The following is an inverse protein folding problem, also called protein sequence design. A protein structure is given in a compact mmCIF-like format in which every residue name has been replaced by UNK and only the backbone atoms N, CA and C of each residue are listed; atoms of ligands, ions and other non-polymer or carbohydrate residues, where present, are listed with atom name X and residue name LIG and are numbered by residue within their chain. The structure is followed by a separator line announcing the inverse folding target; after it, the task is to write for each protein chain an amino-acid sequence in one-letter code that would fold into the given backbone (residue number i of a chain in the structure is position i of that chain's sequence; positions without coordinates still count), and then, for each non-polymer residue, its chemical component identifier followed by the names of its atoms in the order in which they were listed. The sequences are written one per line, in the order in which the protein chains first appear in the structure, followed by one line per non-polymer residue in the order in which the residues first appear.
data_IF_048411266305
#
_entry.id   IF_048411266305
#
_cell.length_a   1.000
_cell.length_b   1.000
_cell.length_c   1.000
_cell.angle_alpha   90.00
_cell.angle_beta   90.00
_cell.angle_gamma   90.00
#
_symmetry.space_group_name_H-M   'P 1'
#
loop_
_entity.id
_entity.type
_entity.pdbx_description
1 polymer ?
#
# COMPACT_ATOMS: atom_id res chain seq x y z
N UNK A 1 -10.78 -3.55 21.45
CA UNK A 1 -10.99 -3.03 19.99
C UNK A 1 -12.62 -4.29 19.98
N UNK A 2 -13.62 -2.84 19.83
CA UNK A 2 -14.96 -2.88 19.39
C UNK A 2 -15.59 -2.79 18.06
N UNK A 3 -16.36 -3.08 17.71
CA UNK A 3 -16.96 -3.40 16.61
C UNK A 3 -17.39 -1.47 15.55
N UNK A 4 -16.96 -0.93 16.59
CA UNK A 4 -17.37 0.53 16.55
C UNK A 4 -16.21 1.49 15.38
N UNK A 5 -14.66 1.15 15.64
CA UNK A 5 -13.33 1.56 15.34
C UNK A 5 -13.05 2.61 16.30
N UNK A 6 -13.90 3.11 17.20
CA UNK A 6 -13.88 4.59 18.28
C UNK A 6 -12.58 5.32 18.39
N UNK A 7 -11.30 4.33 18.55
CA UNK A 7 -9.75 4.67 19.12
C UNK A 7 -8.78 4.57 17.77
N UNK A 8 -9.46 4.78 16.84
CA UNK A 8 -8.32 4.78 15.69
C UNK A 8 -8.49 5.90 14.49
N UNK A 9 -7.39 6.37 13.93
CA UNK A 9 -8.13 7.64 13.04
C UNK A 9 -8.33 7.16 11.52
N UNK A 10 -8.55 5.61 11.25
CA UNK A 10 -9.17 5.62 9.69
C UNK A 10 -8.64 5.92 8.54
N UNK A 11 -7.25 6.52 8.59
CA UNK A 11 -6.54 7.47 7.72
C UNK A 11 -6.06 6.31 7.14
N UNK A 12 -6.07 5.18 7.20
CA UNK A 12 -4.85 4.40 6.40
C UNK A 12 -5.37 4.23 4.52
N UNK A 13 -6.66 4.48 4.33
CA UNK A 13 -6.52 4.38 2.43
C UNK A 13 -6.20 5.73 2.53
N UNK A 14 -6.73 6.95 2.83
CA UNK A 14 -6.60 8.22 2.38
C UNK A 14 -4.98 8.32 2.35
N UNK A 15 -4.18 7.60 3.31
CA UNK A 15 -2.62 8.15 2.85
C UNK A 15 -2.50 7.03 2.26
N UNK A 16 -2.34 5.93 1.88
CA UNK A 16 -1.83 4.78 1.10
C UNK A 16 -2.17 5.73 -0.34
N UNK A 17 -2.66 6.63 -0.42
CA UNK A 17 -3.10 6.50 -2.24
C UNK A 17 -2.76 8.36 -1.97
N UNK A 18 -2.28 8.55 -1.17
CA UNK A 18 -2.01 10.47 -0.72
C UNK A 18 -2.70 11.16 -1.26
N UNK A 19 -3.86 10.90 -0.84
CA UNK A 19 -5.26 12.09 -1.17
C UNK A 19 -5.06 12.94 0.40
N UNK A 20 -4.28 12.81 1.56
CA UNK A 20 -3.91 12.99 2.69
C UNK A 20 -2.34 12.52 2.79
N UNK A 21 -1.49 13.81 2.91
CA UNK A 21 -0.30 13.30 2.67
C UNK A 21 0.47 13.35 4.41
N UNK A 22 1.61 12.21 4.57
CA UNK A 22 2.05 11.50 6.04
C UNK A 22 2.35 12.78 6.73
N UNK A 23 3.52 13.69 5.65
CA UNK A 23 3.64 15.32 6.73
C UNK A 23 2.76 15.60 6.97
N UNK A 24 1.32 16.09 5.97
CA UNK A 24 0.31 16.66 6.88
C UNK A 24 -0.16 16.33 7.95
N UNK A 25 -0.39 15.08 8.54
CA UNK A 25 -1.21 14.18 9.60
C UNK A 25 0.21 14.69 10.70
N UNK A 26 1.65 14.35 10.12
CA UNK A 26 2.84 14.62 11.03
C UNK A 26 2.57 16.06 12.26
N UNK A 27 2.18 17.00 10.58
CA UNK A 27 2.33 18.11 11.13
C UNK A 27 1.13 18.96 12.05
N UNK A 28 0.01 18.68 11.78
CA UNK A 28 -0.96 18.55 12.66
C UNK A 28 -0.73 18.35 13.80
N UNK A 29 -0.17 17.17 14.25
CA UNK A 29 -0.27 16.48 15.25
C UNK A 29 0.75 17.54 15.86
N UNK A 30 1.61 17.60 15.68
CA UNK A 30 2.80 18.22 16.17
C UNK A 30 2.23 19.86 16.48
N UNK A 31 1.50 20.39 15.86
CA UNK A 31 1.10 21.78 16.23
C UNK A 31 0.03 21.69 17.68
N UNK A 32 0.03 20.40 17.88
CA UNK A 32 -1.28 20.60 18.87
C UNK A 32 -0.51 19.62 20.59
N UNK A 33 0.39 18.89 19.90
CA UNK A 33 1.24 18.10 21.20
C UNK A 33 2.29 18.07 21.04
N UNK A 34 3.32 18.03 21.95
CA UNK A 34 4.91 18.06 22.22
C UNK A 34 5.05 16.20 21.73
N UNK A 35 6.50 16.44 20.74
CA UNK A 35 6.81 15.32 20.29
C UNK A 35 6.47 14.21 21.24
N UNK A 36 6.89 14.13 22.31
CA UNK A 36 7.42 13.14 23.55
C UNK A 36 5.86 12.73 23.71
N UNK A 37 4.76 12.86 23.35
CA UNK A 37 3.53 12.29 23.65
C UNK A 37 3.28 11.66 22.20
N UNK A 38 3.17 12.13 21.27
CA UNK A 38 3.09 11.82 19.72
C UNK A 38 3.95 10.45 19.19
N UNK A 39 4.72 10.71 19.81
CA UNK A 39 6.09 9.82 18.97
C UNK A 39 6.08 8.70 18.49
N UNK A 40 4.74 7.64 19.16
CA UNK A 40 4.64 6.48 18.98
C UNK A 40 3.86 6.44 17.67
N UNK A 41 2.38 7.49 17.25
CA UNK A 41 1.82 7.74 16.13
C UNK A 41 2.17 8.44 15.16
N UNK A 42 3.23 9.22 15.54
CA UNK A 42 4.29 9.47 14.12
C UNK A 42 5.16 8.10 13.83
N UNK A 43 5.96 7.25 14.67
CA UNK A 43 6.08 6.15 14.21
C UNK A 43 5.34 5.15 13.39
N UNK A 44 3.99 5.22 13.63
CA UNK A 44 3.05 4.78 12.37
C UNK A 44 2.96 5.25 11.39
N UNK A 45 2.90 6.04 11.44
CA UNK A 45 2.89 7.22 10.13
C UNK A 45 4.29 6.42 9.31
N UNK A 46 5.39 6.63 10.06
CA UNK A 46 6.52 6.34 9.58
C UNK A 46 6.96 4.88 8.88
N UNK A 47 5.89 3.78 9.34
CA UNK A 47 6.36 3.01 9.00
C UNK A 47 5.74 2.41 7.83
N UNK A 48 4.76 3.12 7.02
CA UNK A 48 4.53 3.27 5.54
C UNK A 48 5.67 3.65 4.87
N UNK A 49 6.39 5.01 5.04
CA UNK A 49 7.11 5.23 4.05
C UNK A 49 8.64 3.82 4.40
N UNK A 50 9.33 3.78 5.88
CA UNK A 50 9.78 2.79 5.92
C UNK A 50 9.59 1.31 4.97
N UNK A 51 8.23 0.81 5.07
CA UNK A 51 7.81 -0.25 4.06
C UNK A 51 8.40 0.02 2.70
N UNK A 52 7.65 1.08 2.06
CA UNK A 52 7.69 1.21 0.54
C UNK A 52 9.28 1.90 0.43
N UNK A 53 9.80 2.28 1.06
CA UNK A 53 11.64 2.54 0.91
C UNK A 53 12.58 1.31 1.01
N UNK A 54 12.12 0.06 1.66
CA UNK A 54 12.69 -0.92 1.55
C UNK A 54 11.98 -2.13 0.41
N UNK A 55 10.93 -2.02 0.43
CA UNK A 55 10.59 -2.56 -1.05
C UNK A 55 11.60 -1.67 -2.55
N UNK A 56 11.64 -0.40 -2.55
CA UNK A 56 12.26 0.24 -3.74
C UNK A 56 13.65 -0.35 -3.63
N UNK A 57 14.02 -0.67 -2.36
CA UNK A 57 15.42 -1.08 -2.96
C UNK A 57 15.36 -2.96 -2.79
N UNK A 58 14.53 -3.54 -2.66
CA UNK A 58 14.42 -5.15 -3.31
C UNK A 58 13.44 -5.32 -4.04
N UNK A 59 12.76 -4.86 -5.22
CA UNK A 59 12.04 -4.79 -6.12
C UNK A 59 11.70 -6.07 -6.34
N UNK A 60 12.92 -7.36 -6.49
CA UNK A 60 11.96 -8.70 -6.66
C UNK A 60 11.61 -9.41 -5.46
N UNK A 61 11.29 -8.62 -4.44
CA UNK A 61 10.00 -9.36 -3.56
C UNK A 61 8.90 -9.47 -3.71
N UNK A 62 9.08 -8.05 -4.32
CA UNK A 62 7.34 -8.13 -5.03
C UNK A 62 7.13 -9.47 -6.23
N UNK A 63 8.04 -9.15 -7.03
CA UNK A 63 7.58 -10.27 -8.33
C UNK A 63 7.94 -11.72 -8.41
N UNK A 64 9.02 -12.01 -6.86
CA UNK A 64 9.23 -13.31 -6.44
C UNK A 64 7.39 -13.90 -5.56
N UNK A 65 6.86 -12.38 -4.89
CA UNK A 65 5.61 -12.85 -3.78
C UNK A 65 4.66 -13.31 -5.11
N UNK A 66 4.37 -12.49 -6.24
CA UNK A 66 3.54 -12.51 -7.29
C UNK A 66 3.76 -14.32 -7.83
N UNK A 67 4.77 -14.42 -7.97
CA UNK A 67 5.39 -15.92 -8.54
C UNK A 67 4.74 -17.11 -7.58
N UNK A 68 5.10 -16.66 -6.76
CA UNK A 68 4.54 -17.75 -5.20
C UNK A 68 3.18 -17.49 -4.88
N UNK A 69 2.34 -16.51 -5.34
CA UNK A 69 0.78 -16.88 -5.63
C UNK A 69 0.55 -17.79 -6.32
N UNK A 70 0.54 -17.55 -7.47
CA UNK A 70 0.49 -18.57 -8.27
C UNK A 70 0.87 -20.33 -8.09
N UNK A 71 2.24 -20.26 -7.52
CA UNK A 71 2.28 -21.47 -7.46
C UNK A 71 1.57 -22.04 -6.40
N UNK A 72 1.80 -21.24 -4.99
CA UNK A 72 0.90 -21.48 -3.82
C UNK A 72 -0.64 -22.51 -4.03
N UNK A 73 -1.29 -21.84 -4.78
CA UNK A 73 -2.19 -21.95 -5.40
C UNK A 73 -2.23 -23.58 -6.17
N UNK A 74 -1.73 -23.95 -6.73
CA UNK A 74 -1.52 -25.06 -7.33
C UNK A 74 -1.32 -26.09 -6.60
N UNK A 75 -0.38 -25.68 -5.47
CA UNK A 75 0.29 -26.78 -4.48
C UNK A 75 -1.01 -27.25 -3.45
N UNK A 76 -1.52 -26.36 -3.06
CA UNK A 76 -3.05 -26.91 -1.91
C UNK A 76 -3.58 -28.27 -2.69
N UNK A 77 -3.28 -28.99 -1.65
CA UNK A 77 -4.60 -30.13 -1.39
C UNK A 77 -6.05 -29.69 -1.16
N UNK A 78 -6.71 -30.90 -1.45
CA UNK A 78 -8.03 -30.57 -1.29
C UNK A 78 -8.97 -30.24 -0.45
N UNK A 79 -8.27 -30.71 1.12
CA UNK A 79 -8.38 -30.48 2.47
C UNK A 79 -8.06 -28.83 2.71
N UNK A 80 -6.80 -28.61 2.32
CA UNK A 80 -6.53 -27.28 2.11
C UNK A 80 -7.00 -25.97 1.46
N UNK A 81 -7.62 -26.61 0.28
CA UNK A 81 -8.72 -25.93 -0.78
C UNK A 81 -9.93 -25.70 0.29
N UNK A 82 -10.28 -26.39 0.06
CA UNK A 82 -12.00 -26.29 1.30
C UNK A 82 -11.59 -25.64 2.66
N UNK A 83 -11.02 -25.54 3.07
CA UNK A 83 -10.38 -24.90 4.53
C UNK A 83 -10.06 -23.34 4.16
N UNK A 84 -9.24 -23.19 3.13
CA UNK A 84 -9.04 -21.99 2.49
C UNK A 84 -10.42 -20.84 2.24
N UNK A 85 -11.48 -21.71 1.75
CA UNK A 85 -12.80 -21.40 1.06
C UNK A 85 -13.46 -21.06 2.47
N UNK A 86 -13.77 -21.96 3.48
CA UNK A 86 -14.24 -22.09 4.56
C UNK A 86 -14.06 -20.08 5.22
N UNK A 87 -12.53 -20.27 5.82
CA UNK A 87 -12.16 -18.99 6.18
C UNK A 87 -11.96 -17.55 4.94
N UNK A 88 -11.84 -17.43 4.33
CA UNK A 88 -12.13 -16.60 2.99
C UNK A 88 -13.95 -16.27 3.33
N UNK A 89 -14.60 -17.63 3.49
CA UNK A 89 -16.26 -16.99 3.08
C UNK A 89 -16.54 -16.56 4.05
N UNK A 90 -15.70 -16.84 5.56
CA UNK A 90 -16.15 -16.19 6.42
C UNK A 90 -16.91 -17.05 7.70
N UNK A 91 -17.04 -18.13 7.32
CA UNK A 91 -17.55 -19.69 7.71
C UNK A 91 -16.90 -20.98 8.32
N UNK A 92 -15.69 -20.10 8.80
CA UNK A 92 -14.07 -20.98 9.70
C UNK A 92 -14.92 -22.03 10.47
N UNK A 93 -16.35 -21.51 11.07
CA UNK A 93 -16.24 -22.09 12.52
C UNK A 93 -15.38 -21.71 13.78
N UNK A 94 -14.52 -20.44 13.78
CA UNK A 94 -13.94 -19.81 14.32
C UNK A 94 -14.45 -18.33 14.80
N UNK A 95 -15.11 -18.27 15.98
CA UNK A 95 -15.52 -16.80 15.83
C UNK A 95 -15.24 -15.46 15.43
N UNK A 96 -14.03 -14.94 15.83
CA UNK A 96 -13.16 -14.01 15.80
C UNK A 96 -12.52 -13.93 14.29
N UNK A 97 -12.35 -15.14 13.25
CA UNK A 97 -11.40 -15.26 12.03
C UNK A 97 -12.91 -14.95 11.16
N UNK A 98 -14.25 -15.38 11.35
CA UNK A 98 -15.22 -15.07 10.75
C UNK A 98 -15.52 -13.71 10.76
N UNK A 99 -15.50 -13.07 11.94
CA UNK A 99 -15.73 -11.71 12.17
C UNK A 99 -14.79 -10.98 11.51
N UNK A 100 -13.59 -10.57 11.51
CA UNK A 100 -12.00 -10.25 10.69
C UNK A 100 -12.87 -10.55 9.55
N UNK A 101 -12.23 -11.57 8.95
CA UNK A 101 -13.29 -12.07 7.58
C UNK A 101 -14.21 -10.89 7.17
N UNK A 102 -15.68 -11.26 7.82
CA UNK A 102 -16.34 -10.83 6.63
C UNK A 102 -16.38 -9.14 7.23
N UNK A 103 -15.91 -8.55 8.24
CA UNK A 103 -15.40 -6.91 8.43
C UNK A 103 -14.35 -6.67 7.47
N UNK A 104 -13.60 -7.39 6.93
CA UNK A 104 -12.62 -6.75 6.06
C UNK A 104 -13.36 -6.91 4.38
N UNK A 105 -14.20 -7.65 4.34
CA UNK A 105 -15.23 -7.94 3.01
C UNK A 105 -15.85 -7.24 2.92
N UNK A 106 -16.80 -6.53 4.06
CA UNK A 106 -17.82 -5.52 4.23
C UNK A 106 -17.26 -3.93 4.04
N UNK A 107 -16.43 -3.58 5.01
CA UNK A 107 -15.33 -2.41 5.05
C UNK A 107 -14.69 -1.97 4.27
N UNK A 108 -13.80 -2.86 3.90
CA UNK A 108 -12.21 -3.09 3.24
C UNK A 108 -10.96 -2.40 4.42
N UNK A 109 -11.83 -2.84 5.41
CA UNK A 109 -10.67 -2.42 6.78
C UNK A 109 -10.87 -3.15 7.60
N UNK A 110 -9.52 -3.61 8.40
CA UNK A 110 -9.20 -4.11 10.11
C UNK A 110 -8.04 -3.24 10.41
N UNK A 111 -9.28 -3.39 11.96
CA UNK A 111 -7.47 -3.12 12.73
C UNK A 111 -6.24 -3.32 12.55
N UNK A 112 -5.26 -3.06 12.90
CA UNK A 112 -3.95 -3.42 12.41
C UNK A 112 -3.43 -4.49 13.41
N UNK A 113 -3.54 -4.87 14.54
CA UNK A 113 -3.73 -6.11 15.63
C UNK A 113 -4.79 -7.14 15.13
N UNK A 114 -5.85 -7.16 14.47
CA UNK A 114 -6.97 -7.64 13.55
C UNK A 114 -6.16 -8.74 12.45
N UNK A 115 -5.36 -7.94 11.52
CA UNK A 115 -4.58 -7.99 10.30
C UNK A 115 -3.52 -8.98 10.96
N UNK A 116 -2.67 -8.96 12.09
CA UNK A 116 -1.30 -9.42 12.55
C UNK A 116 -1.95 -11.10 13.13
N UNK A 117 -3.37 -11.01 13.75
CA UNK A 117 -4.01 -11.91 14.45
C UNK A 117 -4.62 -12.99 13.58
N UNK A 118 -5.15 -12.56 12.82
CA UNK A 118 -5.70 -13.00 11.46
C UNK A 118 -4.56 -13.89 10.68
N UNK A 119 -3.46 -12.97 9.96
CA UNK A 119 -2.43 -13.88 9.20
C UNK A 119 -1.69 -15.00 10.05
N UNK A 120 -1.66 -14.10 11.52
CA UNK A 120 -0.95 -15.84 12.01
C UNK A 120 -1.40 -16.62 12.57
N UNK A 121 -2.91 -16.73 12.57
CA UNK A 121 -3.73 -17.79 12.73
C UNK A 121 -3.94 -18.30 11.04
N UNK A 122 -3.88 -18.04 10.16
CA UNK A 122 -3.67 -18.28 8.83
C UNK A 122 -2.82 -18.97 8.74
N UNK A 123 -1.29 -18.02 8.82
CA UNK A 123 0.23 -19.10 8.76
C UNK A 123 -0.02 -20.40 9.83
N UNK A 124 -0.05 -20.03 11.08
CA UNK A 124 0.87 -20.86 12.05
C UNK A 124 -0.32 -21.87 12.87
N UNK A 125 -1.69 -21.85 12.66
CA UNK A 125 -2.57 -22.84 12.66
C UNK A 125 -3.11 -23.74 12.04
N UNK A 126 -3.80 -22.78 10.56
CA UNK A 126 -4.39 -23.72 9.90
C UNK A 126 -2.91 -24.03 8.63
N UNK A 127 -1.65 -23.94 9.07
CA UNK A 127 -0.85 -24.28 8.19
C UNK A 127 -0.91 -23.67 6.53
N UNK A 128 -1.45 -22.69 6.31
CA UNK A 128 -2.04 -22.01 4.79
C UNK A 128 -0.54 -21.07 4.57
N UNK A 129 -0.37 -21.39 3.05
CA UNK A 129 0.32 -20.56 2.51
C UNK A 129 0.18 -18.69 2.31
N UNK A 130 1.22 -18.34 3.18
CA UNK A 130 0.87 -16.60 3.66
C UNK A 130 0.41 -15.80 2.61
N UNK A 131 0.81 -16.48 1.37
CA UNK A 131 0.86 -15.75 -0.08
C UNK A 131 -0.24 -15.48 -0.57
N UNK A 132 -1.59 -16.69 0.10
CA UNK A 132 -2.90 -16.69 -0.23
C UNK A 132 -3.69 -15.85 0.67
N UNK A 133 -3.22 -15.76 2.21
CA UNK A 133 -3.90 -14.79 2.99
C UNK A 133 -3.65 -13.60 2.41
N UNK A 134 -2.56 -13.06 2.44
CA UNK A 134 -2.10 -11.83 1.67
C UNK A 134 -2.34 -10.97 0.28
N UNK A 135 -2.71 -12.27 -0.52
CA UNK A 135 -3.63 -11.91 -1.65
C UNK A 135 -4.96 -11.10 -1.67
N UNK A 136 -5.68 -12.27 -0.54
CA UNK A 136 -7.02 -12.16 0.30
C UNK A 136 -6.99 -10.75 0.88
N UNK A 137 -5.93 -10.32 1.31
CA UNK A 137 -6.03 -8.46 1.76
C UNK A 137 -5.81 -7.58 0.86
N UNK A 138 -4.80 -7.89 0.19
CA UNK A 138 -4.74 -7.44 -0.90
C UNK A 138 -5.82 -6.65 -2.05
N UNK A 139 -6.62 -7.66 -2.55
CA UNK A 139 -7.73 -7.46 -2.77
C UNK A 139 -8.98 -6.89 -1.96
N UNK A 140 -9.11 -6.94 -0.64
CA UNK A 140 -10.25 -6.27 -0.61
C UNK A 140 -9.74 -5.17 0.35
N UNK A 141 -8.93 -4.67 0.89
CA UNK A 141 -7.86 -3.88 2.01
C UNK A 141 -8.22 -2.31 0.92
N UNK A 142 -9.14 -1.45 1.69
CA UNK A 142 -9.23 -0.01 0.84
C UNK A 142 -7.39 1.02 0.93
N UNK A 143 -6.77 0.12 2.08
CA UNK A 143 -5.46 0.93 1.86
C UNK A 143 -4.02 -0.35 1.91
N UNK A 144 -4.27 -1.43 1.03
CA UNK A 144 -3.74 -2.36 0.18
C UNK A 144 -2.72 -1.72 -0.92
N UNK A 145 -1.41 -1.62 -0.24
CA UNK A 145 0.01 -1.26 -1.15
C UNK A 145 0.67 -2.19 -1.49
N UNK A 146 1.34 -2.51 -1.93
CA UNK A 146 2.40 -4.03 -2.31
C UNK A 146 3.15 -3.97 -0.98
N UNK A 147 3.83 -3.20 -0.63
CA UNK A 147 5.08 -2.86 0.50
C UNK A 147 4.94 -3.32 1.45
N UNK A 148 3.42 -2.16 2.05
CA UNK A 148 3.14 -2.50 3.47
C UNK A 148 2.21 -4.14 3.21
N UNK A 149 1.68 -3.85 2.58
CA UNK A 149 0.60 -5.66 3.08
C UNK A 149 1.55 -7.29 2.78
N UNK A 150 2.66 -6.94 1.51
CA UNK A 150 3.61 -8.06 1.48
C UNK A 150 4.41 -8.04 2.36
N UNK A 151 4.88 -7.14 2.91
CA UNK A 151 6.03 -7.42 4.39
C UNK A 151 5.53 -7.22 5.56
N UNK A 152 4.61 -6.43 5.94
CA UNK A 152 3.99 -7.29 7.01
C UNK A 152 3.23 -8.66 6.82
N UNK A 153 2.80 -9.28 5.95
CA UNK A 153 2.71 -10.84 6.05
C UNK A 153 4.03 -11.51 5.81
N UNK A 154 4.96 -10.96 5.57
CA UNK A 154 6.32 -12.06 5.73
C UNK A 154 6.96 -11.63 6.63
N UNK A 155 6.53 -10.36 7.35
CA UNK A 155 7.25 -10.28 9.03
C UNK A 155 6.09 -11.44 10.16
N UNK A 156 4.97 -11.20 9.48
CA UNK A 156 4.40 -12.45 10.46
C UNK A 156 4.52 -13.85 10.85
N UNK A 157 4.91 -14.26 9.41
CA UNK A 157 5.60 -15.71 8.54
C UNK A 157 6.97 -15.89 8.82
N UNK A 158 7.69 -14.44 10.03
CA UNK A 158 9.08 -15.36 10.19
C UNK A 158 10.01 -14.76 8.71
N UNK A 159 9.65 -14.61 8.16
CA UNK A 159 10.42 -14.17 6.73
C UNK A 159 11.06 -12.68 6.26
N UNK A 160 10.51 -11.65 6.99
CA UNK A 160 11.24 -10.25 7.09
C UNK A 160 12.37 -10.43 8.47
N UNK A 161 12.52 -10.99 9.33
CA UNK A 161 13.39 -11.00 10.41
C UNK A 161 13.74 -12.40 10.80
N UNK A 162 15.11 -12.87 10.68
CA UNK A 162 14.80 -14.18 10.75
C UNK A 162 14.74 -14.92 11.97
N UNK A 163 14.12 -16.01 12.00
CA UNK A 163 13.36 -16.53 13.29
C UNK A 163 12.59 -16.11 14.30
N UNK A 164 11.84 -14.86 13.92
CA UNK A 164 10.54 -14.14 14.48
C UNK A 164 9.73 -13.57 14.09
N UNK A 165 8.62 -15.04 14.03
CA UNK A 165 7.46 -15.17 13.57
C UNK A 165 6.88 -14.18 14.86
N UNK A 166 5.93 -13.86 14.64
CA UNK A 166 4.71 -12.93 15.44
C UNK A 166 3.32 -14.44 15.13
N UNK A 167 3.40 -14.48 16.58
CA UNK A 167 2.32 -15.75 16.93
C UNK A 167 0.82 -14.94 17.45
N UNK A 168 0.37 -15.45 17.16
CA UNK A 168 -1.34 -15.17 17.67
C UNK A 168 -1.01 -15.57 19.25
N UNK A 169 -1.73 -14.75 20.17
CA UNK A 169 -1.64 -15.66 21.63
C UNK A 169 -3.45 -15.76 22.57
N UNK A 170 -3.89 -16.48 23.10
CA UNK A 170 -4.82 -15.95 24.09
C UNK A 170 -5.52 -14.84 24.48
N UNK A 171 -3.70 -14.67 25.52
CA UNK A 171 -4.01 -13.60 26.55
C UNK A 171 -3.94 -11.84 25.88
N UNK A 172 -3.81 -11.89 24.10
CA UNK A 172 -4.04 -10.57 23.92
C UNK A 172 -5.53 -10.53 22.81
N UNK A 173 -5.64 -11.74 22.48
CA UNK A 173 -7.51 -11.62 22.21
C UNK A 173 -8.41 -11.69 23.44
N UNK A 174 -8.09 -12.01 24.78
CA UNK A 174 -9.24 -11.71 25.81
C UNK A 174 -8.89 -10.28 26.20
N UNK A 175 -8.05 -9.70 26.08
CA UNK A 175 -7.06 -7.99 26.73
C UNK A 175 -7.64 -6.80 25.40
N UNK A 176 -7.87 -7.56 24.07
CA UNK A 176 -7.74 -6.51 23.32
C UNK A 176 -8.92 -6.77 22.24
N UNK A 177 -9.42 -7.84 22.20
CA UNK A 177 -10.49 -8.00 21.84
C UNK A 177 -11.92 -7.66 22.60
N UNK A 178 -13.17 -6.90 22.06
CA UNK A 178 -14.44 -7.37 22.88
C UNK A 178 -15.09 -8.59 22.86
N UNK A 179 -16.17 -9.02 23.96
CA UNK A 179 -16.63 -10.35 24.60
C UNK A 179 -17.32 -10.69 22.57
N UNK A 180 -17.98 -9.53 22.23
CA UNK A 180 -19.16 -9.56 21.21
C UNK A 180 -18.12 -9.90 20.02
N UNK A 181 -16.94 -10.19 19.60
CA UNK A 181 -15.97 -10.73 18.96
C UNK A 181 -15.90 -12.21 19.18
N UNK A 182 -15.66 -12.60 20.61
CA UNK A 182 -15.08 -13.80 21.28
C UNK A 182 -16.15 -14.36 21.63
N UNK A 183 -17.05 -15.01 21.01
CA UNK A 183 -18.52 -15.66 20.83
C UNK A 183 -18.24 -16.62 21.90
N UNK A 184 -17.05 -17.26 21.95
CA UNK A 184 -16.82 -19.11 22.57
C UNK A 184 -15.11 -18.56 22.82
N UNK A 185 -14.84 -18.75 24.10
CA UNK A 185 -13.36 -18.59 24.85
C UNK A 185 -13.21 -19.67 24.37
N UNK A 186 -13.43 -20.75 24.48
CA UNK A 186 -13.12 -22.13 24.74
C UNK A 186 -12.19 -22.25 23.15
N UNK A 187 -13.02 -21.58 21.92
CA UNK A 187 -11.97 -21.73 20.77
C UNK A 187 -10.78 -21.03 20.76
N UNK A 188 -10.17 -20.50 22.06
CA UNK A 188 -9.07 -19.59 21.84
C UNK A 188 -8.04 -20.66 23.29
N UNK A 189 -8.52 -21.67 23.52
CA UNK A 189 -7.56 -22.74 24.16
C UNK A 189 -6.57 -23.51 23.96
N UNK A 190 -6.56 -23.29 22.25
CA UNK A 190 -5.73 -23.93 21.70
C UNK A 190 -4.69 -23.12 20.78
N UNK A 191 -4.96 -21.78 21.70
CA UNK A 191 -3.57 -20.14 20.67
C UNK A 191 -2.62 -20.92 21.52
N UNK A 192 -2.62 -21.51 23.03
CA UNK A 192 -1.14 -21.28 24.45
C UNK A 192 -0.45 -22.26 23.69
N UNK A 193 -0.44 -23.42 22.78
CA UNK A 193 0.61 -23.94 22.53
C UNK A 193 1.02 -24.05 20.79
N UNK A 194 0.42 -22.49 20.40
CA UNK A 194 1.18 -22.08 19.05
C UNK A 194 2.81 -21.79 18.49
N UNK A 195 3.20 -22.99 17.63
CA UNK A 195 4.38 -22.87 17.39
C UNK A 195 4.71 -22.49 15.65
N UNK A 196 5.98 -21.75 15.70
CA UNK A 196 6.17 -20.98 14.27
C UNK A 196 5.86 -22.22 13.10
N UNK A 197 5.69 -22.47 12.24
CA UNK A 197 5.65 -23.26 11.51
C UNK A 197 7.19 -22.64 10.75
N UNK A 198 8.38 -23.61 10.10
CA UNK A 198 9.23 -23.51 9.52
C UNK A 198 8.86 -23.76 8.40
N UNK A 199 9.44 -22.46 7.33
CA UNK A 199 9.48 -22.06 6.24
C UNK A 199 10.96 -21.59 5.80
N UNK A 200 11.38 -23.27 5.77
CA UNK A 200 12.90 -23.17 5.83
C UNK A 200 13.33 -22.40 4.08
N UNK A 201 12.96 -21.82 3.28
CA UNK A 201 13.74 -21.71 1.95
C UNK A 201 13.06 -19.63 2.19
N UNK A 202 13.35 -19.08 3.63
CA UNK A 202 13.40 -17.74 3.25
C UNK A 202 14.93 -17.29 2.45
N UNK A 203 14.30 -16.97 1.11
CA UNK A 203 15.27 -15.77 0.59
C UNK A 203 15.69 -14.90 0.73
N UNK A 204 16.82 -14.42 1.41
CA UNK A 204 17.22 -13.23 2.14
C UNK A 204 17.64 -12.19 0.72
N UNK A 205 16.87 -11.18 0.88
CA UNK A 205 16.68 -10.02 0.17
C UNK A 205 17.89 -8.79 0.07
N UNK A 206 18.95 -9.03 -0.15
CA UNK A 206 19.90 -8.10 -0.35
C UNK A 206 19.53 -6.53 -0.79
N UNK A 207 19.95 -5.55 -0.53
CA UNK A 207 19.48 -4.21 -1.24
C UNK A 207 20.06 -4.28 -2.98
N UNK A 208 19.42 -4.47 -3.71
CA UNK A 208 19.95 -4.56 -4.64
C UNK A 208 20.40 -3.18 -5.37
N UNK A 209 20.09 -1.98 -4.45
CA UNK A 209 21.30 -0.91 -5.26
C UNK A 209 21.21 -0.05 -3.78
N UNK A 210 22.38 -0.05 -3.46
CA UNK A 210 23.13 0.71 -2.51
C UNK A 210 22.54 2.35 -2.49
N UNK A 211 22.18 3.00 -3.40
CA UNK A 211 21.90 4.22 -3.67
C UNK A 211 20.67 4.29 -4.73
N UNK A 212 19.46 4.62 -3.90
CA UNK A 212 17.91 4.83 -4.66
C UNK A 212 18.42 6.05 -5.91
N UNK A 213 17.56 5.75 -7.47
CA UNK A 213 17.76 6.24 -8.40
C UNK A 213 16.97 8.13 -7.53
N UNK A 214 17.80 9.08 -7.87
CA UNK A 214 17.35 10.36 -7.47
C UNK A 214 16.22 10.77 -8.77
N UNK A 215 14.71 11.05 -8.82
CA UNK A 215 14.23 11.23 -9.58
C UNK A 215 13.81 13.23 -9.24
N UNK A 216 14.79 13.76 -10.15
CA UNK A 216 14.61 15.05 -10.15
C UNK A 216 13.35 15.28 -10.80
N UNK A 217 13.02 16.29 -10.39
CA UNK A 217 11.86 17.50 -11.12
C UNK A 217 12.41 17.70 -12.41
N UNK A 218 11.54 17.46 -13.43
CA UNK A 218 11.98 17.63 -15.10
C UNK A 218 12.07 18.86 -15.39
N UNK A 219 13.07 19.23 -16.05
CA UNK A 219 13.12 20.36 -17.47
C UNK A 219 12.42 20.22 -18.31
N UNK A 220 11.46 20.91 -18.11
CA UNK A 220 10.10 20.93 -19.55
C UNK A 220 10.44 22.26 -20.25
N UNK A 221 10.94 22.28 -21.89
CA UNK A 221 11.24 23.39 -22.15
C UNK A 221 9.70 24.45 -22.55
N UNK A 222 9.86 25.59 -22.67
CA UNK A 222 8.55 26.33 -22.48
C UNK A 222 6.95 26.34 -23.45
N UNK A 223 7.82 25.90 -24.44
CA UNK A 223 6.52 25.71 -26.03
C UNK A 223 5.98 24.24 -25.87
N UNK A 224 6.51 23.10 -24.94
CA UNK A 224 6.05 21.99 -25.08
C UNK A 224 4.59 21.34 -24.55
N UNK A 225 3.68 21.20 -24.63
CA UNK A 225 2.59 20.68 -24.47
C UNK A 225 2.61 19.71 -23.59
N UNK A 226 2.41 20.04 -22.20
CA UNK A 226 2.19 19.55 -20.94
C UNK A 226 1.25 18.46 -20.69
N UNK A 227 1.67 17.01 -19.94
CA UNK A 227 0.09 16.32 -19.64
C UNK A 227 0.68 16.10 -18.77
N UNK A 228 -0.48 15.95 -17.29
CA UNK A 228 0.08 15.49 -16.02
C UNK A 228 -0.38 14.65 -15.74
N UNK A 229 -0.25 12.88 -16.03
CA UNK A 229 -1.10 11.85 -15.79
C UNK A 229 -0.90 11.62 -14.23
N UNK A 230 -2.08 11.33 -13.35
CA UNK A 230 -1.77 10.88 -11.98
C UNK A 230 -2.54 9.65 -12.13
N UNK A 231 -2.23 8.83 -11.05
CA UNK A 231 -2.42 7.69 -10.57
C UNK A 231 -2.52 7.23 -9.16
N UNK A 232 -2.94 5.85 -9.00
CA UNK A 232 -3.23 5.04 -7.60
C UNK A 232 -2.68 5.44 -6.71
N UNK A 233 -1.03 5.51 -6.98
CA UNK A 233 0.19 5.63 -5.69
C UNK A 233 -0.11 7.23 -5.22
N UNK A 234 -0.21 8.13 -6.06
CA UNK A 234 -0.46 9.25 -5.47
C UNK A 234 -1.20 10.44 -5.96
N UNK A 235 -1.80 10.47 -5.37
CA UNK A 235 -3.48 11.20 -5.89
C UNK A 235 -3.19 12.69 -5.83
N UNK A 236 -2.07 13.21 -5.85
CA UNK A 236 -2.25 14.74 -4.76
C UNK A 236 -0.98 15.53 -5.37
N UNK A 237 -0.94 15.54 -7.20
CA UNK A 237 -0.23 16.49 -7.37
C UNK A 237 -0.19 17.88 -7.87
N UNK A 238 -0.85 18.35 -6.96
CA UNK A 238 -1.36 19.80 -6.98
C UNK A 238 -0.42 20.33 -5.28
N UNK A 239 0.07 19.52 -4.77
CA UNK A 239 1.34 19.84 -3.86
C UNK A 239 2.56 19.22 -4.25
N UNK A 240 3.62 19.29 -4.02
CA UNK A 240 4.96 19.16 -3.95
C UNK A 240 5.64 19.69 -5.48
N UNK A 241 6.67 18.60 -5.98
CA UNK A 241 7.07 18.79 -6.98
C UNK A 241 6.60 19.44 -8.71
N UNK A 242 5.11 18.86 -8.74
CA UNK A 242 4.46 18.98 -10.02
C UNK A 242 3.70 20.67 -9.85
N UNK A 243 3.22 20.67 -8.81
CA UNK A 243 2.68 21.98 -8.24
C UNK A 243 2.57 23.74 -9.12
N UNK A 244 3.60 23.55 -9.98
CA UNK A 244 4.50 24.50 -10.64
C UNK A 244 4.41 24.50 -12.57
N UNK A 245 3.91 23.14 -12.56
CA UNK A 245 3.52 22.86 -13.83
C UNK A 245 2.58 24.07 -14.11
N UNK A 246 2.34 23.97 -15.69
CA UNK A 246 1.08 24.60 -16.72
C UNK A 246 0.49 23.20 -17.73
N UNK A 247 -0.16 21.99 -17.34
CA UNK A 247 -0.55 21.14 -17.81
C UNK A 247 -1.58 22.03 -19.09
N UNK A 248 -1.78 21.35 -19.99
CA UNK A 248 -2.83 21.50 -21.35
C UNK A 248 -3.97 20.50 -20.74
N UNK A 249 -4.12 19.51 -19.60
CA UNK A 249 -4.55 18.19 -19.47
C UNK A 249 -4.06 17.72 -18.53
N UNK A 250 -5.04 17.10 -17.37
CA UNK A 250 -4.56 15.94 -16.52
C UNK A 250 -5.25 15.02 -16.56
N UNK A 251 -4.81 13.81 -16.49
CA UNK A 251 -5.46 12.41 -16.96
C UNK A 251 -5.02 11.70 -15.63
N UNK A 252 -6.46 10.72 -15.24
CA UNK A 252 -6.52 9.37 -14.67
C UNK A 252 -7.16 8.13 -15.51
N UNK A 253 -6.56 7.21 -15.14
CA UNK A 253 -7.06 5.62 -16.16
C UNK A 253 -7.39 4.66 -15.34
N UNK A 254 -8.57 4.10 -15.29
CA UNK A 254 -9.00 3.28 -15.02
C UNK A 254 -8.14 1.39 -15.45
N UNK A 255 -7.82 0.92 -14.49
CA UNK A 255 -7.34 -0.59 -15.60
C UNK A 255 -7.79 -1.55 -15.11
N UNK A 256 -8.91 -2.01 -15.61
CA UNK A 256 -10.05 -2.89 -15.62
C UNK A 256 -8.75 -4.35 -15.68
N UNK A 257 -8.46 -4.86 -16.27
CA UNK A 257 -7.19 -5.50 -16.30
C UNK A 257 -6.11 -5.67 -15.00
N UNK A 258 -5.70 -5.21 -15.07
CA UNK A 258 -5.00 -5.04 -13.67
C UNK A 258 -6.34 -5.43 -12.26
N UNK A 259 -7.32 -4.45 -11.86
CA UNK A 259 -8.26 -4.86 -11.25
C UNK A 259 -8.74 -6.02 -10.77
N UNK A 260 -8.39 -7.13 -12.33
CA UNK A 260 -9.17 -8.10 -12.35
C UNK A 260 -7.98 -9.69 -11.76
N UNK A 261 -6.41 -9.31 -12.40
CA UNK A 261 -5.64 -9.74 -12.18
C UNK A 261 -5.20 -9.67 -10.61
N UNK A 262 -5.49 -8.96 -9.81
CA UNK A 262 -5.18 -8.97 -8.01
C UNK A 262 -6.39 -9.08 -7.47
N UNK A 263 -7.54 -9.46 -8.08
CA UNK A 263 -8.93 -9.71 -7.50
C UNK A 263 -9.45 -8.60 -6.53
N UNK A 264 -9.52 -7.03 -7.43
CA UNK A 264 -9.69 -6.69 -6.11
C UNK A 264 -11.64 -6.66 -6.12
N UNK A 265 -11.93 -5.88 -4.93
CA UNK A 265 -13.70 -6.33 -4.84
C UNK A 265 -13.93 -5.27 -5.05
N UNK A 266 -15.33 -5.24 -5.81
CA UNK A 266 -16.45 -3.96 -6.12
C UNK A 266 -15.70 -2.52 -4.73
N UNK A 267 -15.89 -3.26 -3.73
CA UNK A 267 -15.48 -2.01 -2.49
C UNK A 267 -13.99 -1.05 -3.08
N UNK A 268 -13.42 -1.94 -3.19
CA UNK A 268 -11.91 -1.31 -3.37
C UNK A 268 -11.87 -0.55 -4.46
N UNK A 269 -12.39 -1.32 -5.46
CA UNK A 269 -12.40 -0.62 -6.93
C UNK A 269 -12.93 0.70 -6.82
N UNK A 270 -14.39 0.63 -6.06
CA UNK A 270 -14.94 1.81 -5.71
C UNK A 270 -14.59 2.86 -5.36
N UNK A 271 -14.06 2.65 -3.97
CA UNK A 271 -13.11 3.59 -3.48
C UNK A 271 -12.14 4.24 -4.60
N UNK A 272 -11.46 3.11 -5.20
CA UNK A 272 -9.96 3.84 -5.88
C UNK A 272 -10.64 4.96 -7.06
N UNK A 273 -11.83 4.40 -7.90
CA UNK A 273 -12.53 5.67 -8.61
C UNK A 273 -12.93 6.56 -8.30
N UNK A 274 -13.79 6.49 -6.98
CA UNK A 274 -14.17 8.27 -6.27
C UNK A 274 -12.57 8.73 -5.60
N UNK A 275 -11.88 8.06 -5.44
CA UNK A 275 -10.50 8.40 -5.04
C UNK A 275 -9.56 9.72 -6.40
N UNK A 276 -9.67 8.87 -7.19
CA UNK A 276 -9.71 9.73 -8.31
C UNK A 276 -10.04 10.78 -8.66
N UNK A 277 -11.41 10.42 -8.94
CA UNK A 277 -12.43 11.68 -9.00
C UNK A 277 -12.66 12.66 -8.60
N UNK A 278 -12.24 12.77 -7.39
CA UNK A 278 -11.71 13.69 -5.93
C UNK A 278 -10.38 14.43 -6.58
N UNK A 279 -9.33 13.77 -6.30
CA UNK A 279 -8.03 14.20 -7.63
C UNK A 279 -8.04 14.66 -8.57
N UNK A 280 -8.74 14.32 -9.15
CA UNK A 280 -8.77 15.54 -10.93
C UNK A 280 -9.78 16.13 -10.71
N UNK A 281 -11.00 16.39 -9.87
CA UNK A 281 -11.40 17.77 -9.46
C UNK A 281 -10.84 18.76 -8.83
N UNK A 282 -9.78 18.32 -7.87
CA UNK A 282 -8.41 19.03 -7.26
C UNK A 282 -7.74 19.82 -8.22
N UNK A 283 -7.06 19.00 -9.02
CA UNK A 283 -6.32 19.21 -10.32
C UNK A 283 -6.70 20.24 -11.11
N UNK A 284 -8.20 20.00 -11.71
CA UNK A 284 -8.80 21.34 -12.06
C UNK A 284 -8.77 22.35 -11.49
N UNK A 285 -9.26 22.49 -10.40
CA UNK A 285 -8.70 23.65 -9.57
C UNK A 285 -7.58 24.25 -9.47
N UNK A 286 -6.81 23.30 -9.61
CA UNK A 286 -5.55 24.09 -9.20
C UNK A 286 -4.48 24.28 -10.80
N UNK A 287 -4.39 23.40 -11.38
CA UNK A 287 -4.02 23.82 -12.92
C UNK A 287 -4.45 24.70 -13.71
N UNK A 288 -5.59 24.71 -13.34
CA UNK A 288 -6.94 25.80 -14.22
C UNK A 288 -6.99 24.97 -15.69
N UNK A 289 -7.23 23.46 -15.76
CA UNK A 289 -6.79 22.84 -17.05
C UNK A 289 -7.68 22.09 -16.94
N UNK A 290 -8.37 21.08 -18.65
CA UNK A 290 -9.16 20.43 -18.58
C UNK A 290 -8.86 18.78 -17.60
N UNK A 291 -9.55 18.12 -17.14
CA UNK A 291 -9.05 16.83 -16.28
C UNK A 291 -10.40 16.07 -17.17
N UNK A 292 -9.34 14.56 -17.26
CA UNK A 292 -10.55 13.63 -18.03
C UNK A 292 -10.02 12.39 -17.11
N UNK A 293 -11.56 11.45 -17.20
CA UNK A 293 -11.06 10.37 -16.13
C UNK A 293 -11.46 9.19 -17.51
N UNK A 294 -10.89 8.11 -17.78
CA UNK A 294 -11.31 7.12 -19.04
C UNK A 294 -11.54 5.61 -17.74
N UNK A 295 -12.67 5.52 -18.04
CA UNK A 295 -13.05 4.36 -17.24
C UNK A 295 -13.32 2.84 -18.15
N UNK A 296 -13.42 3.24 -18.99
CA UNK A 296 -13.16 2.15 -20.23
C UNK A 296 -12.09 1.57 -21.58
N UNK A 297 -12.23 0.63 -21.29
CA UNK A 297 -11.22 0.58 -22.59
C UNK A 297 -9.67 0.23 -21.83
N UNK A 298 -8.84 -0.12 -22.73
CA UNK A 298 -7.49 -0.39 -22.65
C UNK A 298 -6.59 0.69 -21.66
N UNK A 299 -5.73 0.40 -21.21
CA UNK A 299 -4.41 1.56 -20.51
C UNK A 299 -4.24 2.43 -22.03
N UNK A 300 -3.73 1.52 -22.78
CA UNK A 300 -2.65 1.93 -23.84
C UNK A 300 -3.36 2.42 -24.69
N UNK A 301 -4.66 2.36 -24.97
CA UNK A 301 -5.87 2.75 -25.67
C UNK A 301 -6.07 4.33 -25.59
N UNK A 302 -6.63 4.60 -24.21
CA UNK A 302 -6.64 5.21 -23.22
C UNK A 302 -5.88 6.64 -23.33
N UNK A 303 -4.58 6.35 -22.71
CA UNK A 303 -3.30 7.07 -23.25
C UNK A 303 -3.09 7.64 -24.66
N UNK A 304 -3.20 6.84 -25.57
CA UNK A 304 -3.17 7.42 -27.01
C UNK A 304 -3.90 8.01 -27.33
N UNK A 305 -5.67 8.05 -26.78
CA UNK A 305 -6.52 8.58 -26.99
C UNK A 305 -6.12 10.34 -25.93
N UNK A 306 -5.76 10.16 -25.08
CA UNK A 306 -5.69 11.66 -24.00
C UNK A 306 -3.88 12.08 -24.73
N UNK A 307 -3.55 11.72 -25.06
CA UNK A 307 -2.32 12.02 -25.49
C UNK A 307 -2.52 13.06 -26.97
N UNK A 308 -2.94 12.16 -27.90
CA UNK A 308 -3.32 12.63 -29.20
C UNK A 308 -4.35 13.89 -29.36
N UNK A 309 -5.14 13.93 -28.52
CA UNK A 309 -6.77 14.52 -28.21
C UNK A 309 -6.36 16.08 -28.00
N UNK A 310 -5.45 15.61 -26.72
CA UNK A 310 -4.82 17.15 -25.84
C UNK A 310 -3.71 17.78 -26.91
N UNK A 311 -3.32 17.26 -27.75
CA UNK A 311 -1.83 17.53 -28.57
C UNK A 311 -0.65 17.54 -27.55
N UNK A 312 -0.24 16.79 -26.91
CA UNK A 312 0.82 16.00 -25.44
C UNK A 312 1.74 16.54 -26.08
N UNK A 313 3.08 16.88 -25.66
CA UNK A 313 4.52 16.57 -26.28
C UNK A 313 5.35 15.84 -24.68
N UNK A 314 4.87 16.73 -23.46
CA UNK A 314 5.21 15.65 -22.47
C UNK A 314 4.31 15.19 -21.46
N UNK A 315 4.74 13.86 -20.87
CA UNK A 315 3.41 13.55 -19.50
C UNK A 315 4.89 13.46 -18.43
N UNK A 316 4.50 13.94 -17.55
CA UNK A 316 5.01 14.29 -16.42
C UNK A 316 4.05 13.60 -15.25
N UNK A 317 4.81 12.89 -14.37
CA UNK A 317 3.63 11.78 -13.51
C UNK A 317 4.86 11.74 -12.04
N UNK A 318 4.49 11.18 -10.68
CA UNK A 318 5.53 10.53 -10.15
C UNK A 318 5.77 9.44 -10.32
N UNK A 319 6.95 9.35 -9.80
CA UNK A 319 7.50 7.95 -10.15
C UNK A 319 6.37 7.02 -9.34
N UNK A 320 5.79 6.18 -9.79
CA UNK A 320 5.14 4.84 -8.70
C UNK A 320 5.60 4.11 -7.85
N UNK A 321 5.41 3.59 -6.38
CA UNK A 321 6.17 2.84 -6.00
C UNK A 321 5.90 1.31 -6.59
N UNK A 322 6.85 0.30 -6.30
CA UNK A 322 7.30 -0.80 -6.66
C UNK A 322 5.62 -1.42 -6.63
N UNK A 323 4.89 -1.92 -7.13
CA UNK A 323 3.83 -2.45 -7.19
C UNK A 323 2.59 -2.36 -8.78
N UNK A 324 1.75 -2.76 -8.54
CA UNK A 324 0.82 -3.23 -9.79
C UNK A 324 0.90 -1.24 -10.73
N UNK A 325 0.75 -0.40 -10.06
CA UNK A 325 0.90 0.85 -11.19
C UNK A 325 2.21 0.66 -11.55
N UNK A 326 3.78 0.38 -10.81
CA UNK A 326 4.69 0.62 -11.68
C UNK A 326 4.64 -0.33 -12.95
N UNK A 327 4.28 -1.47 -12.76
CA UNK A 327 3.67 -2.68 -13.88
C UNK A 327 2.96 -2.06 -15.14
N UNK A 328 2.14 -1.50 -14.56
CA UNK A 328 1.09 -0.69 -15.89
C UNK A 328 1.98 0.46 -16.42
N UNK A 329 2.71 1.18 -15.70
CA UNK A 329 4.06 2.15 -16.26
C UNK A 329 4.56 1.58 -17.29
N UNK A 330 5.03 0.50 -17.36
CA UNK A 330 6.53 -0.23 -18.15
C UNK A 330 5.53 -0.84 -19.06
N UNK A 331 4.08 -1.48 -19.29
CA UNK A 331 3.47 -1.48 -20.26
C UNK A 331 3.13 -0.35 -21.27
N UNK A 332 2.64 0.49 -20.64
CA UNK A 332 2.76 1.49 -21.18
C UNK A 332 3.93 2.62 -22.25
N UNK A 333 5.15 2.50 -21.44
CA UNK A 333 6.37 3.46 -21.83
C UNK A 333 6.49 3.23 -23.57
N UNK A 334 6.33 2.37 -24.26
CA UNK A 334 6.35 2.18 -25.49
C UNK A 334 5.25 2.79 -26.42
N UNK A 335 4.07 3.23 -25.70
CA UNK A 335 3.03 3.76 -26.53
C UNK A 335 3.84 5.40 -26.37
N UNK A 336 4.28 5.84 -25.37
CA UNK A 336 4.76 7.43 -25.40
C UNK A 336 5.63 7.62 -26.43
N UNK A 337 6.89 6.31 -26.55
CA UNK A 337 7.72 6.82 -27.60
C UNK A 337 7.50 6.83 -28.95
N UNK A 338 6.06 5.72 -28.97
CA UNK A 338 5.73 5.43 -30.78
C UNK A 338 4.35 6.61 -31.03
N UNK A 339 4.87 7.75 -29.91
CA UNK A 339 3.82 9.18 -30.58
C UNK A 339 4.63 9.92 -29.88
N UNK A 340 6.28 10.04 -30.00
CA UNK A 340 7.17 10.78 -29.74
C UNK A 340 6.98 11.82 -28.41
N UNK A 341 5.91 10.86 -27.68
CA UNK A 341 6.13 12.36 -26.54
C UNK A 341 6.68 11.21 -25.17
N UNK A 342 7.59 12.77 -24.81
CA UNK A 342 8.39 12.56 -23.86
C UNK A 342 7.80 12.19 -22.15
N UNK A 343 8.07 10.91 -21.46
CA UNK A 343 7.73 10.40 -20.22
C UNK A 343 8.60 11.23 -19.49
N UNK A 344 9.08 11.94 -18.41
CA UNK A 344 9.21 12.05 -16.85
C UNK A 344 8.78 12.07 -16.28
N UNK A 345 9.88 11.38 -15.23
CA UNK A 345 8.96 11.44 -13.45
C UNK A 345 10.16 12.17 -12.49
N UNK A 346 8.78 12.08 -11.54
CA UNK A 346 9.73 12.33 -10.07
C UNK A 346 8.92 12.00 -9.02
N UNK A 347 9.59 12.61 -7.84
CA UNK A 347 9.47 11.68 -6.77
C UNK A 347 9.47 12.73 -5.54
N UNK A 348 8.51 12.97 -4.85
CA UNK A 348 8.81 14.24 -3.42
C UNK A 348 9.39 13.58 -2.90
N UNK A 349 10.13 14.99 -2.26
CA UNK A 349 11.63 15.14 -1.41
C UNK A 349 11.49 14.03 -0.38
N UNK A 350 10.28 14.17 0.51
CA UNK A 350 9.87 13.42 1.36
C UNK A 350 10.31 11.68 1.54
N UNK A 351 9.93 11.20 0.19
CA UNK A 351 10.58 10.06 0.09
C UNK A 351 11.69 9.47 -0.41
N UNK A 352 12.37 10.89 -1.39
CA UNK A 352 13.61 10.40 -1.59
C UNK A 352 15.04 10.63 -0.40
N UNK A 353 14.23 11.45 0.67
CA UNK A 353 14.92 11.92 1.90
C UNK A 353 14.79 10.58 2.70
N UNK A 354 13.49 9.99 2.61
CA UNK A 354 13.56 8.92 3.53
C UNK A 354 14.03 7.49 3.01
N UNK A 355 13.53 7.38 1.64
CA UNK A 355 14.00 5.60 1.36
C UNK A 355 15.13 5.10 1.59
N UNK A 356 16.01 6.16 0.66
CA UNK A 356 17.27 5.68 1.30
C UNK A 356 18.24 5.35 2.79
N UNK A 357 16.93 5.59 3.65
CA UNK A 357 17.27 5.29 4.82
C UNK A 357 16.90 3.66 5.04
N UNK A 358 16.37 3.56 4.51
CA UNK A 358 15.60 2.08 4.76
C UNK A 358 16.08 0.86 4.45
N UNK A 359 17.30 0.88 4.71
CA UNK A 359 18.25 -0.48 4.40
C UNK A 359 18.47 -1.41 5.31
N UNK A 360 17.81 -1.40 6.35
CA UNK A 360 17.94 -2.68 7.31
C UNK A 360 16.53 -2.51 8.37
N UNK A 361 16.83 -2.67 9.32
CA UNK A 361 15.07 -2.85 9.91
C UNK A 361 14.31 -1.03 10.45
N UNK A 362 13.36 -1.15 11.31
CA UNK A 362 12.52 0.39 11.33
C UNK A 362 13.25 1.06 12.27
N UNK A 363 14.10 0.23 13.10
CA UNK A 363 14.69 0.90 14.15
C UNK A 363 15.60 1.41 13.83
N UNK A 364 16.61 0.88 12.83
CA UNK A 364 18.19 2.13 12.19
C UNK A 364 17.69 3.20 11.72
N UNK A 365 16.38 2.93 10.85
CA UNK A 365 15.50 4.14 9.60
C UNK A 365 15.12 4.72 10.86
N UNK A 366 14.17 4.48 12.01
CA UNK A 366 13.19 5.84 12.35
C UNK A 366 14.75 6.30 13.34
N UNK A 367 15.76 6.27 13.49
CA UNK A 367 16.45 6.89 14.50
C UNK A 367 17.73 8.29 13.05
N UNK A 368 17.51 7.42 12.03
CA UNK A 368 17.89 8.33 11.12
C UNK A 368 16.83 10.00 10.44
N UNK A 369 15.22 9.27 10.23
CA UNK A 369 14.30 10.14 9.93
C UNK A 369 13.56 11.27 11.22
N UNK A 370 14.09 10.96 12.51
CA UNK A 370 13.76 11.02 13.74
C UNK A 370 14.32 12.63 13.58
N UNK A 371 15.90 12.43 12.68
CA UNK A 371 16.65 13.90 12.52
C UNK A 371 15.86 14.73 11.62
N UNK A 372 15.56 14.04 10.50
CA UNK A 372 15.00 15.05 9.51
C UNK A 372 13.62 15.59 9.61
N UNK A 373 12.83 14.49 10.43
CA UNK A 373 11.34 15.26 10.55
C UNK A 373 11.60 16.57 11.85
N UNK A 374 13.12 16.44 12.75
CA UNK A 374 13.29 17.47 13.76
C UNK A 374 13.85 18.89 12.96
N UNK A 375 14.15 18.82 12.03
CA UNK A 375 14.88 19.97 10.77
C UNK A 375 13.16 20.48 9.90
N UNK A 376 11.97 19.64 9.54
CA UNK A 376 10.92 19.69 9.11
C UNK A 376 10.12 20.86 10.07
N UNK A 377 9.95 20.58 11.55
CA UNK A 377 8.79 20.78 12.70
C UNK A 377 10.07 21.42 13.08
N UNK A 378 9.88 23.00 13.60
CA UNK A 378 10.54 23.11 14.65
C UNK A 378 9.89 22.52 15.91
N UNK A 379 10.71 21.59 16.71
CA UNK A 379 10.24 21.38 17.36
C UNK A 379 10.95 22.72 18.77
N UNK A 380 9.52 22.94 19.13
CA UNK A 380 9.16 23.73 20.08
C UNK A 380 10.44 23.46 21.43
N UNK A 381 11.13 24.19 21.52
CA UNK A 381 12.43 23.99 23.20
C UNK A 381 11.56 23.85 24.38
#
# INVERSE_FOLDING_TARGET
MGTNHDNVSGLSPFITRRLILEQEIIEQILNKHAFSKVEKFVQEVMWRSYWKGWLEMRPKVWDDYLREVELAKKQLNDQQITRAEEILGGCSGVSFMDHFTNELKETGYLHNHARMWWASYWIHIEKLPWQLGAAFFFSHLLDADAASNTLSWRWVAGLQTKGKAYLINRGNLLKYCSPEILINPAELDHLNEVSPIDISESKLYDPEHSNLIKYKLPSVESDKRIGVWVHNDDLCPEFGPLTNFKPVSVAGFKDAAMSAKYGQSNLAQRFTEDSMKDALNRCGGHFKCNTEYYESGTLKENITKWITKNSIDHVVAFKPFIGPVDKQLRIVEGEFLAHNVSLSMTRRDWDQNLFCHAKSGFFPFWKKTKKYLSSYYKTEK
#
